data_IF_894776659677
#
_entry.id   IF_894776659677
#
_cell.length_a   1.000
_cell.length_b   1.000
_cell.length_c   1.000
_cell.angle_alpha   90.00
_cell.angle_beta   90.00
_cell.angle_gamma   90.00
#
_symmetry.space_group_name_H-M   'P 1'
#
loop_
_entity.id
_entity.type
_entity.pdbx_description
1 polymer ?
#
# COMPACT_ATOMS: atom_id res chain seq x y z
N UNK A 1 -13.04 -19.13 -6.09
CA UNK A 1 -12.87 -19.65 -4.85
C UNK A 1 -11.56 -20.74 -3.98
N UNK A 2 -10.88 -21.31 -5.11
CA UNK A 2 -9.96 -22.12 -4.44
C UNK A 2 -8.94 -21.82 -4.06
N UNK A 3 -8.57 -20.76 -5.31
CA UNK A 3 -7.11 -20.05 -5.13
C UNK A 3 -7.46 -19.32 -3.71
N UNK A 4 -8.47 -18.53 -3.44
CA UNK A 4 -8.25 -17.75 -2.29
C UNK A 4 -8.30 -18.52 -1.08
N UNK A 5 -8.60 -19.56 -1.04
CA UNK A 5 -8.98 -21.30 0.05
C UNK A 5 -7.30 -21.28 0.35
N UNK A 6 -6.81 -21.45 -0.71
CA UNK A 6 -5.53 -21.96 -0.38
C UNK A 6 -4.43 -20.95 -0.64
N UNK A 7 -4.57 -19.27 -0.54
CA UNK A 7 -3.81 -18.34 -0.21
C UNK A 7 -4.09 -18.14 1.40
N UNK A 8 -5.22 -18.22 2.08
CA UNK A 8 -5.47 -18.09 3.17
C UNK A 8 -4.77 -19.20 4.32
N UNK A 9 -5.33 -20.66 3.70
CA UNK A 9 -4.23 -21.56 4.12
C UNK A 9 -2.76 -21.02 4.09
N UNK A 10 -2.35 -20.68 3.35
CA UNK A 10 -0.79 -20.43 3.32
C UNK A 10 -0.42 -19.34 3.89
N UNK A 11 -1.63 -18.24 4.15
CA UNK A 11 -1.10 -17.17 5.16
C UNK A 11 -1.19 -17.54 6.38
N UNK A 12 -2.11 -18.51 6.70
CA UNK A 12 -2.22 -19.13 7.97
C UNK A 12 -1.24 -20.05 8.54
N UNK A 13 -0.19 -20.92 7.59
CA UNK A 13 0.20 -21.25 7.96
C UNK A 13 2.19 -20.99 8.19
N UNK A 14 1.63 -19.22 7.71
CA UNK A 14 2.76 -18.70 7.70
C UNK A 14 2.95 -17.80 8.31
N UNK A 15 1.57 -17.85 9.72
CA UNK A 15 1.45 -16.69 10.65
C UNK A 15 1.42 -15.46 10.05
N UNK A 16 0.46 -15.33 8.67
CA UNK A 16 0.49 -14.06 8.16
C UNK A 16 -0.96 -13.72 8.93
N UNK A 17 -1.12 -12.23 9.17
CA UNK A 17 -2.65 -11.38 9.61
C UNK A 17 -3.38 -10.95 8.63
N UNK A 18 -2.55 -10.26 7.61
CA UNK A 18 -3.17 -9.66 6.16
C UNK A 18 -2.59 -10.02 5.17
N UNK A 19 -3.77 -10.40 4.10
CA UNK A 19 -3.36 -10.89 2.83
C UNK A 19 -4.09 -9.79 1.86
N UNK A 20 -3.00 -9.35 0.70
CA UNK A 20 -3.27 -8.51 -0.03
C UNK A 20 -3.97 -8.99 -1.10
N UNK A 21 -5.31 -7.76 -1.44
CA UNK A 21 -5.91 -8.19 -2.65
C UNK A 21 -6.38 -6.76 -3.83
N UNK A 22 -5.75 -7.02 -5.23
CA UNK A 22 -5.59 -5.86 -5.51
C UNK A 22 -6.90 -5.87 -6.85
N UNK A 23 -7.03 -4.95 -6.75
CA UNK A 23 -7.72 -4.37 -7.92
C UNK A 23 -7.83 -4.96 -9.57
N UNK A 24 -9.17 -5.27 -9.64
CA UNK A 24 -9.35 -6.27 -11.01
C UNK A 24 -8.89 -5.41 -12.57
N UNK A 25 -7.65 -6.14 -13.31
CA UNK A 25 -7.33 -5.24 -14.60
C UNK A 25 -7.55 -5.97 -15.54
N UNK A 26 -8.68 -7.08 -15.43
CA UNK A 26 -9.49 -8.17 -16.79
C UNK A 26 -10.54 -6.57 -16.81
N UNK A 27 -10.34 -7.25 -18.53
CA UNK A 27 -11.38 -6.24 -19.34
C UNK A 27 -12.77 -7.01 -19.05
N UNK A 28 -13.32 -7.62 -18.38
CA UNK A 28 -14.47 -8.83 -18.07
C UNK A 28 -14.54 -8.35 -16.33
N UNK A 29 -13.72 -7.36 -15.75
CA UNK A 29 -14.27 -7.01 -14.21
C UNK A 29 -15.33 -6.06 -14.46
N UNK A 30 -16.25 -6.47 -13.75
CA UNK A 30 -17.71 -5.84 -13.34
C UNK A 30 -17.21 -4.34 -13.29
N UNK A 31 -18.19 -3.38 -13.72
CA UNK A 31 -18.32 -1.98 -13.60
C UNK A 31 -19.12 -1.41 -12.34
N UNK A 32 -19.92 -2.43 -11.29
CA UNK A 32 -20.99 -2.53 -10.62
C UNK A 32 -20.37 -2.47 -8.90
N UNK A 33 -19.96 -1.03 -8.67
CA UNK A 33 -19.46 -1.54 -7.52
C UNK A 33 -19.91 -2.17 -6.34
N UNK A 34 -21.25 -2.59 -6.22
CA UNK A 34 -21.53 -3.04 -5.24
C UNK A 34 -21.57 -4.80 -5.95
N UNK A 35 -21.51 -5.20 -7.09
CA UNK A 35 -20.92 -6.66 -7.08
C UNK A 35 -19.54 -6.78 -6.44
N UNK A 36 -18.57 -5.52 -6.59
CA UNK A 36 -17.64 -5.87 -6.35
C UNK A 36 -16.99 -5.62 -4.60
N UNK A 37 -18.10 -4.86 -4.38
CA UNK A 37 -18.28 -5.12 -2.61
C UNK A 37 -18.83 -6.19 -2.18
N UNK A 38 -19.40 -6.86 -3.13
CA UNK A 38 -19.89 -8.43 -2.61
C UNK A 38 -19.18 -9.18 -2.63
N UNK A 39 -18.38 -9.19 -3.70
CA UNK A 39 -17.55 -10.34 -3.75
C UNK A 39 -16.06 -10.34 -2.46
N UNK A 40 -15.69 -9.45 -2.76
CA UNK A 40 -15.04 -8.71 -1.59
C UNK A 40 -14.91 -8.89 0.12
N UNK A 41 -16.58 -8.67 0.40
CA UNK A 41 -17.15 -9.15 1.45
C UNK A 41 -17.39 -11.12 1.67
N UNK A 42 -17.18 -12.01 0.70
CA UNK A 42 -17.24 -13.17 0.83
C UNK A 42 -15.97 -13.54 0.66
N UNK A 43 -14.81 -12.70 0.08
CA UNK A 43 -13.16 -13.56 0.50
C UNK A 43 -13.32 -13.04 1.46
N UNK A 44 -13.42 -11.88 2.92
CA UNK A 44 -13.51 -11.51 4.06
C UNK A 44 -13.61 -12.66 4.86
N UNK A 45 -15.40 -12.84 5.03
CA UNK A 45 -15.70 -14.14 5.18
C UNK A 45 -14.82 -15.47 5.03
N UNK A 46 -14.86 -15.63 4.17
CA UNK A 46 -13.73 -17.04 4.06
C UNK A 46 -12.38 -17.09 4.70
N UNK A 47 -11.98 -15.62 5.13
CA UNK A 47 -10.77 -14.90 5.79
C UNK A 47 -10.95 -15.19 7.40
N UNK A 48 -11.86 -15.07 8.24
CA UNK A 48 -12.28 -14.79 9.27
C UNK A 48 -12.26 -16.04 10.32
N UNK A 49 -12.25 -17.00 9.39
CA UNK A 49 -12.12 -18.51 10.75
C UNK A 49 -10.49 -18.89 10.39
N UNK A 50 -9.47 -17.81 9.93
CA UNK A 50 -8.37 -17.71 9.58
C UNK A 50 -7.76 -16.43 10.50
N UNK A 51 -8.41 -15.95 11.14
CA UNK A 51 -7.84 -14.87 11.62
C UNK A 51 -7.30 -13.99 10.99
N UNK A 52 -7.75 -13.60 9.33
CA UNK A 52 -6.71 -12.85 7.93
C UNK A 52 -7.94 -11.92 7.96
N UNK A 53 -6.99 -10.49 8.13
CA UNK A 53 -7.86 -9.25 7.37
C UNK A 53 -7.39 -9.17 6.06
N UNK A 54 -8.48 -8.63 4.84
CA UNK A 54 -8.25 -8.53 3.95
C UNK A 54 -7.87 -7.17 3.83
N UNK A 55 -6.62 -6.83 2.99
CA UNK A 55 -6.44 -5.23 2.24
C UNK A 55 -6.56 -5.37 1.08
N UNK A 56 -7.38 -4.56 0.66
CA UNK A 56 -7.99 -4.04 -0.90
C UNK A 56 -7.17 -3.18 -1.12
N UNK A 57 -6.56 -2.88 -2.36
CA UNK A 57 -5.55 -1.59 -3.03
C UNK A 57 -6.42 -1.53 -4.59
N UNK A 58 -6.56 -0.41 -4.52
CA UNK A 58 -6.86 0.33 -6.03
C UNK A 58 -5.12 0.31 -6.91
N UNK A 59 -5.46 -0.48 -7.55
CA UNK A 59 -4.32 -0.12 -8.68
C UNK A 59 -4.48 1.08 -9.72
N UNK A 60 -3.56 1.63 -9.85
CA UNK A 60 -3.59 2.87 -10.70
C UNK A 60 -4.18 2.94 -12.34
N UNK A 61 -4.05 1.06 -12.99
CA UNK A 61 -4.66 1.40 -14.05
C UNK A 61 -5.53 -0.16 -13.56
N UNK A 62 -6.07 -0.02 -12.53
CA UNK A 62 -7.24 -1.41 -12.51
C UNK A 62 -8.36 -0.85 -13.27
N UNK A 63 -9.40 -1.71 -13.58
CA UNK A 63 -9.92 -1.67 -14.70
C UNK A 63 -11.64 -0.63 -13.97
N UNK A 64 -11.91 -1.21 -13.24
CA UNK A 64 -13.28 -0.20 -12.27
C UNK A 64 -12.81 0.77 -10.68
N UNK A 65 -11.88 -0.21 -10.40
CA UNK A 65 -11.53 0.38 -8.98
C UNK A 65 -9.71 1.14 -9.36
N UNK A 66 -9.37 1.88 -9.56
CA UNK A 66 -8.34 2.30 -9.86
C UNK A 66 -7.81 3.71 -9.25
N UNK A 67 -8.67 3.53 -7.77
CA UNK A 67 -8.17 5.17 -6.77
C UNK A 67 -8.16 4.39 -5.93
N UNK A 68 -7.50 5.09 -4.53
CA UNK A 68 -7.62 5.06 -3.12
C UNK A 68 -9.44 5.24 -2.81
N UNK A 69 -9.89 6.54 -2.86
CA UNK A 69 -11.18 6.76 -3.13
C UNK A 69 -11.98 5.61 -3.19
N UNK A 70 -11.67 5.53 -4.47
CA UNK A 70 -13.13 4.17 -5.05
C UNK A 70 -12.67 2.86 -4.42
N UNK A 71 -11.62 2.25 -4.21
CA UNK A 71 -11.55 1.48 -3.08
C UNK A 71 -11.89 1.29 -1.86
N UNK A 72 -12.05 2.83 -0.96
CA UNK A 72 -11.98 2.92 0.21
C UNK A 72 -14.32 2.52 -0.11
N UNK A 73 -14.81 3.36 -0.75
CA UNK A 73 -16.24 3.34 -1.45
C UNK A 73 -16.50 2.22 -1.25
N UNK A 74 -15.74 1.42 -1.65
CA UNK A 74 -16.17 0.23 -1.94
C UNK A 74 -16.02 -1.28 -0.83
N UNK A 75 -15.01 -0.69 0.03
CA UNK A 75 -14.92 -1.28 1.57
C UNK A 75 -15.54 -0.95 2.37
N UNK A 76 -16.41 -0.18 2.20
CA UNK A 76 -17.57 0.63 2.92
C UNK A 76 -19.10 0.26 2.31
N UNK A 77 -19.09 -0.12 1.56
CA UNK A 77 -20.24 -1.08 0.74
C UNK A 77 -20.31 -2.36 1.11
N UNK A 78 -18.74 -2.95 1.15
CA UNK A 78 -19.04 -3.93 1.87
C UNK A 78 -19.24 -4.31 3.23
N UNK A 79 -19.18 -3.57 3.73
CA UNK A 79 -19.25 -3.37 5.66
C UNK A 79 -18.70 -4.74 5.89
N UNK A 80 -17.69 -5.05 5.99
CA UNK A 80 -16.93 -5.59 6.58
C UNK A 80 -15.91 -5.59 7.83
N UNK A 81 -15.83 -6.07 8.96
CA UNK A 81 -14.44 -6.01 9.83
C UNK A 81 -13.65 -5.91 9.98
N UNK A 82 -13.14 -7.29 8.86
CA UNK A 82 -12.06 -7.73 8.58
C UNK A 82 -11.19 -7.61 6.90
N UNK A 83 -12.34 -6.51 6.13
CA UNK A 83 -11.67 -5.65 5.05
C UNK A 83 -11.43 -4.56 5.42
N UNK A 84 -10.38 -4.06 4.92
CA UNK A 84 -10.03 -2.94 4.97
C UNK A 84 -9.25 -2.41 3.46
N UNK A 85 -8.19 -1.54 3.31
CA UNK A 85 -6.95 -0.77 2.62
C UNK A 85 -6.19 -0.98 2.43
N UNK A 86 -5.66 -1.97 1.40
CA UNK A 86 -4.01 -1.30 1.26
C UNK A 86 -3.92 0.03 0.51
N UNK A 87 -3.16 0.93 1.32
CA UNK A 87 -2.66 2.24 0.94
C UNK A 87 -1.99 2.27 0.20
N UNK A 88 -1.55 1.90 -1.14
CA UNK A 88 0.09 2.54 -2.11
C UNK A 88 0.22 4.02 -2.39
N UNK A 89 1.70 4.54 -1.88
CA UNK A 89 1.51 5.54 -2.16
C UNK A 89 1.78 5.93 -3.78
N UNK A 90 2.26 5.24 -4.70
CA UNK A 90 2.90 5.11 -6.21
C UNK A 90 1.07 5.22 -6.76
N UNK A 91 0.19 4.57 -6.19
CA UNK A 91 -1.26 4.53 -6.99
C UNK A 91 -1.63 6.00 -6.97
N UNK A 92 -1.67 6.46 -5.84
CA UNK A 92 -2.37 7.95 -5.59
C UNK A 92 -1.85 8.98 -6.41
N UNK A 93 -0.43 8.95 -6.43
CA UNK A 93 0.59 9.90 -6.82
C UNK A 93 0.32 9.77 -8.23
N UNK A 94 0.49 8.51 -9.16
CA UNK A 94 0.50 8.29 -10.42
C UNK A 94 -1.15 8.07 -10.99
N UNK A 95 -2.15 8.34 -10.11
CA UNK A 95 -3.39 8.44 -10.73
C UNK A 95 -3.60 10.10 -10.37
N UNK A 96 -3.00 10.72 -9.72
CA UNK A 96 -3.48 11.95 -9.16
C UNK A 96 -4.51 12.07 -8.01
N UNK A 97 -4.90 11.45 -7.46
CA UNK A 97 -6.21 11.37 -6.87
C UNK A 97 -5.71 12.03 -5.21
N UNK A 98 -6.49 13.45 -5.44
CA UNK A 98 -6.19 14.24 -4.28
C UNK A 98 -5.98 13.74 -3.36
N UNK A 99 -4.44 13.85 -2.23
CA UNK A 99 -4.08 13.63 -0.79
C UNK A 99 -5.44 13.95 0.19
N UNK A 100 -6.23 14.61 0.20
CA UNK A 100 -7.16 15.87 1.02
C UNK A 100 -7.75 14.64 1.18
N UNK A 101 -8.23 13.73 0.24
CA UNK A 101 -9.29 12.83 0.65
C UNK A 101 -8.87 11.81 1.67
N UNK A 102 -7.15 11.05 2.38
CA UNK A 102 -6.85 10.61 3.25
C UNK A 102 -7.80 11.16 4.29
N UNK A 103 -8.13 12.73 4.57
CA UNK A 103 -8.51 12.93 5.76
C UNK A 103 -10.18 12.30 6.16
N UNK A 104 -10.84 11.26 5.09
CA UNK A 104 -12.06 11.32 5.28
C UNK A 104 -12.04 9.34 5.36
N UNK A 105 -10.77 8.86 5.86
CA UNK A 105 -10.46 7.13 5.80
C UNK A 105 -10.73 7.39 6.61
N UNK A 106 -11.22 6.08 7.67
CA UNK A 106 -11.16 5.31 8.82
C UNK A 106 -9.86 4.43 8.83
N UNK A 107 -8.82 4.93 10.06
CA UNK A 107 -7.30 5.03 10.25
C UNK A 107 -7.53 3.08 10.71
N UNK A 108 -8.45 2.39 11.28
CA UNK A 108 -8.60 1.15 11.99
C UNK A 108 -8.86 0.63 10.72
N UNK A 109 -9.60 0.80 9.85
CA UNK A 109 -9.59 0.26 8.08
C UNK A 109 -8.48 0.10 7.56
N UNK A 110 -7.32 1.16 7.10
CA UNK A 110 -6.47 1.28 6.53
C UNK A 110 -5.44 -0.37 7.45
N UNK A 111 -5.26 -1.37 6.60
CA UNK A 111 -4.39 -2.43 7.14
C UNK A 111 -2.81 -2.40 6.65
N UNK A 112 -2.51 -1.74 5.53
CA UNK A 112 -1.24 -1.49 5.24
C UNK A 112 -0.78 -0.40 4.57
N UNK A 113 -0.09 0.60 4.79
CA UNK A 113 0.66 1.18 3.95
C UNK A 113 1.88 1.00 3.11
N UNK A 114 2.18 0.84 1.95
CA UNK A 114 3.21 0.83 0.65
C UNK A 114 3.80 1.85 0.60
N UNK A 115 4.56 2.16 0.76
CA UNK A 115 5.29 3.56 0.10
C UNK A 115 6.71 3.42 -0.95
N UNK A 116 6.24 3.77 -2.23
CA UNK A 116 7.38 4.04 -3.15
C UNK A 116 7.10 5.33 -3.85
N UNK A 117 8.37 5.90 -4.68
CA UNK A 117 8.26 7.40 -5.35
C UNK A 117 8.76 6.56 -6.97
N UNK A 118 8.86 7.47 -8.06
CA UNK A 118 9.43 7.33 -9.32
C UNK A 118 9.98 8.75 -9.78
N UNK A 119 10.89 8.74 -10.57
CA UNK A 119 11.12 9.72 -11.27
C UNK A 119 10.91 10.82 -12.51
N UNK A 120 9.62 10.85 -12.73
CA UNK A 120 8.94 12.14 -13.35
C UNK A 120 7.59 12.19 -12.97
N UNK A 121 7.63 13.09 -13.23
CA UNK A 121 5.72 14.00 -12.29
C UNK A 121 4.96 13.34 -13.00
N UNK A 122 4.54 12.85 -14.04
CA UNK A 122 3.10 12.15 -14.74
C UNK A 122 3.65 11.07 -15.18
N UNK A 123 2.51 10.55 -14.93
CA UNK A 123 2.17 8.52 -15.91
C UNK A 123 0.52 9.34 -16.39
N UNK A 124 0.87 9.37 -17.46
CA UNK A 124 -0.41 9.97 -18.01
C UNK A 124 -1.47 8.38 -18.72
N UNK A 125 -0.83 7.25 -19.17
CA UNK A 125 -1.54 6.78 -19.62
C UNK A 125 -1.81 5.18 -18.50
N UNK A 126 -2.46 4.45 -18.86
CA UNK A 126 -2.70 3.55 -18.13
C UNK A 126 -1.43 2.16 -18.14
N UNK A 127 -0.74 2.32 -19.29
CA UNK A 127 0.32 1.68 -19.82
C UNK A 127 1.69 2.21 -18.98
N UNK A 128 1.94 3.53 -19.30
CA UNK A 128 2.67 4.40 -18.46
C UNK A 128 2.71 4.25 -16.84
N UNK A 129 1.62 4.17 -16.29
CA UNK A 129 1.61 3.60 -14.47
C UNK A 129 1.90 2.32 -14.41
N UNK A 130 1.53 1.40 -15.22
CA UNK A 130 1.85 0.11 -14.82
C UNK A 130 3.21 -0.39 -15.51
N UNK A 131 3.63 0.22 -16.46
CA UNK A 131 5.43 0.30 -16.33
C UNK A 131 6.02 0.74 -15.36
N UNK A 132 5.94 1.95 -14.73
CA UNK A 132 6.45 2.80 -13.83
C UNK A 132 6.25 1.72 -12.36
N UNK A 133 5.18 1.56 -12.26
CA UNK A 133 4.76 0.63 -10.82
C UNK A 133 5.65 -0.55 -10.74
N UNK A 134 6.15 -1.68 -12.29
CA UNK A 134 6.28 -2.76 -12.29
C UNK A 134 8.35 -2.98 -12.12
N UNK A 135 8.75 -1.86 -12.45
CA UNK A 135 9.73 -1.49 -13.92
C UNK A 135 10.85 -0.42 -12.87
N UNK A 136 10.13 1.03 -12.39
CA UNK A 136 10.59 2.25 -12.19
C UNK A 136 10.22 2.88 -11.09
N UNK A 137 9.56 1.54 -10.01
CA UNK A 137 9.94 2.24 -8.55
C UNK A 137 11.16 2.92 -7.61
N UNK A 138 11.32 4.23 -7.26
CA UNK A 138 12.47 4.38 -6.27
C UNK A 138 11.96 4.38 -4.77
N UNK A 139 12.94 4.58 -4.19
CA UNK A 139 12.60 4.49 -2.68
C UNK A 139 12.21 5.87 -2.17
N UNK A 140 11.35 6.07 -1.44
CA UNK A 140 11.15 7.69 -0.72
C UNK A 140 11.74 8.27 -0.37
N UNK A 141 11.60 9.59 -1.12
CA UNK A 141 12.84 11.07 -0.97
C UNK A 141 13.81 10.69 -2.00
N UNK A 142 13.75 9.82 -2.72
CA UNK A 142 14.57 9.25 -4.40
C UNK A 142 13.87 9.55 -5.20
N UNK A 143 12.61 9.98 -5.50
CA UNK A 143 12.21 10.51 -6.64
C UNK A 143 11.60 11.89 -6.52
N UNK A 144 10.87 12.19 -7.40
CA UNK A 144 10.23 13.48 -7.52
C UNK A 144 8.86 14.01 -6.41
N UNK A 145 8.23 12.95 -6.08
CA UNK A 145 7.46 13.19 -4.91
C UNK A 145 7.67 12.99 -3.91
N UNK A 146 8.91 13.44 -3.27
CA UNK A 146 9.13 13.10 -1.64
C UNK A 146 8.26 14.19 -1.00
N UNK A 147 8.03 15.64 -1.54
CA UNK A 147 7.44 16.88 -0.73
C UNK A 147 5.34 15.96 -0.79
N UNK A 148 4.72 15.40 -1.88
CA UNK A 148 3.71 14.91 -1.75
C UNK A 148 3.60 13.73 -0.55
N UNK A 149 4.52 12.64 -0.87
CA UNK A 149 4.94 11.70 0.25
C UNK A 149 4.96 12.28 1.67
N UNK A 150 5.74 12.74 2.19
CA UNK A 150 5.79 13.75 3.35
C UNK A 150 4.10 14.11 3.62
N UNK A 151 3.54 15.21 2.96
CA UNK A 151 3.00 15.39 3.16
C UNK A 151 1.20 13.82 3.50
N UNK A 152 1.56 12.95 2.75
CA UNK A 152 0.78 11.83 2.38
C UNK A 152 1.07 11.58 4.28
N UNK A 153 2.37 10.76 4.50
CA UNK A 153 2.55 10.09 5.74
C UNK A 153 2.10 11.02 6.78
N UNK A 154 2.21 12.85 6.67
CA UNK A 154 2.03 13.13 7.42
C UNK A 154 0.61 13.47 7.81
N UNK A 155 -0.55 13.44 6.71
CA UNK A 155 -2.06 13.02 7.04
C UNK A 155 -2.05 11.85 7.58
N UNK A 156 -1.66 10.45 7.17
CA UNK A 156 -2.26 9.46 7.99
C UNK A 156 -1.62 9.62 9.76
N UNK A 157 -0.83 10.22 10.06
CA UNK A 157 0.02 10.30 11.11
C UNK A 157 -1.29 11.33 11.85
N UNK A 158 -1.75 12.63 11.10
CA UNK A 158 -2.97 13.48 11.82
C UNK A 158 -4.15 12.48 12.18
N UNK A 159 -4.50 11.49 10.61
CA UNK A 159 -5.66 10.73 11.01
C UNK A 159 -5.81 9.95 12.29
N UNK A 160 -4.48 9.53 12.37
CA UNK A 160 -4.10 8.46 13.82
C UNK A 160 -3.97 6.64 12.62
N UNK A 161 -3.24 6.87 12.03
CA UNK A 161 -3.07 5.44 11.32
C UNK A 161 -1.98 5.11 12.34
N UNK A 162 -1.79 3.89 13.01
CA UNK A 162 -0.72 3.58 14.00
C UNK A 162 -0.67 1.94 13.03
N UNK A 163 -0.24 1.91 11.99
CA UNK A 163 0.07 0.26 11.27
C UNK A 163 1.58 0.95 11.04
N UNK A 164 1.43 -0.57 9.87
CA UNK A 164 2.63 -0.32 9.36
C UNK A 164 2.89 0.01 8.02
N UNK A 165 4.33 0.55 7.92
CA UNK A 165 4.70 1.45 6.46
C UNK A 165 5.76 0.35 5.59
N UNK A 166 5.16 0.05 4.69
CA UNK A 166 6.25 -1.09 3.83
C UNK A 166 6.50 -0.57 2.29
N UNK A 167 8.11 -0.69 2.47
CA UNK A 167 8.71 -0.36 1.40
C UNK A 167 7.99 -1.47 -0.13
N UNK A 168 7.53 -1.06 -0.95
CA UNK A 168 6.73 -1.84 -2.42
C UNK A 168 7.84 -1.07 -3.91
N UNK A 169 9.11 -1.21 -4.15
CA UNK A 169 9.77 -0.81 -4.70
C UNK A 169 10.31 -1.59 -5.72
N UNK A 170 9.30 -1.93 -7.04
CA UNK A 170 10.10 -2.36 -7.74
C UNK A 170 10.79 -1.85 -9.32
N UNK A 171 11.88 -2.40 -9.13
CA UNK A 171 12.95 -1.94 -9.65
C UNK A 171 14.12 -2.87 -10.65
N UNK A 172 13.83 -2.42 -12.27
CA UNK A 172 15.09 -3.20 -12.91
C UNK A 172 16.32 -3.26 -12.62
N UNK A 173 16.40 -1.71 -12.02
CA UNK A 173 18.29 -1.39 -11.90
C UNK A 173 18.76 -1.68 -10.61
N UNK A 174 17.85 -1.94 -10.11
CA UNK A 174 18.41 -2.43 -8.48
C UNK A 174 18.34 -3.61 -8.12
N UNK A 175 18.00 -4.89 -8.95
CA UNK A 175 18.21 -6.16 -9.46
C UNK A 175 19.70 -6.31 -9.73
N UNK A 176 19.93 -5.23 -10.49
CA UNK A 176 21.40 -5.76 -10.46
C UNK A 176 22.59 -4.88 -9.68
N UNK A 177 22.08 -4.22 -8.70
CA UNK A 177 22.88 -3.75 -7.93
C UNK A 177 23.19 -5.02 -6.59
N UNK A 178 23.89 -5.20 -5.87
CA UNK A 178 24.78 -5.30 -4.26
C UNK A 178 23.48 -5.34 -3.74
N UNK A 179 22.94 -6.29 -2.81
CA UNK A 179 22.12 -6.08 -1.87
C UNK A 179 22.25 -5.35 -1.12
N UNK A 180 23.49 -5.00 -0.45
CA UNK A 180 23.75 -4.15 0.53
C UNK A 180 23.65 -2.87 -0.10
N UNK A 181 23.79 -2.06 -0.96
CA UNK A 181 23.36 -0.88 -1.96
C UNK A 181 21.82 -0.91 -1.70
N UNK A 182 21.36 -1.79 -2.21
CA UNK A 182 19.59 -1.71 -2.29
C UNK A 182 19.19 -1.75 -0.71
N UNK A 183 20.07 -2.21 0.09
CA UNK A 183 19.21 -2.33 1.76
C UNK A 183 19.50 -0.71 2.32
N UNK A 184 21.25 -0.64 2.12
CA UNK A 184 21.26 1.10 2.28
C UNK A 184 20.13 2.08 2.05
N UNK A 185 20.49 2.20 0.73
CA UNK A 185 19.03 3.11 -0.02
C UNK A 185 17.73 3.09 1.25
N UNK A 186 17.04 1.50 1.11
CA UNK A 186 16.11 1.69 1.56
C UNK A 186 15.98 1.92 3.47
N UNK A 187 17.27 1.91 4.06
CA UNK A 187 17.66 2.62 5.37
C UNK A 187 17.75 3.71 5.07
N UNK A 188 18.07 4.98 4.69
CA UNK A 188 18.12 5.78 4.09
C UNK A 188 16.18 6.46 3.80
N UNK A 189 15.77 6.13 3.10
CA UNK A 189 14.69 5.93 3.46
C UNK A 189 13.87 5.90 4.61
N UNK A 190 14.08 5.05 4.77
CA UNK A 190 13.94 4.86 6.53
C UNK A 190 13.47 5.83 7.07
N UNK A 191 15.05 6.44 7.55
CA UNK A 191 15.33 7.37 8.63
C UNK A 191 15.29 8.73 7.86
N UNK A 192 14.89 8.99 6.76
CA UNK A 192 14.06 10.08 6.28
C UNK A 192 12.71 10.45 6.30
N UNK A 193 11.71 9.37 6.66
CA UNK A 193 10.45 9.34 7.11
C UNK A 193 10.33 9.54 8.40
N UNK A 194 11.05 8.81 9.39
CA UNK A 194 11.28 8.75 10.73
C UNK A 194 11.93 10.11 10.81
N UNK A 195 12.85 10.66 10.92
CA UNK A 195 14.10 12.03 11.07
C UNK A 195 12.91 13.20 11.03
N UNK A 196 12.98 12.90 9.49
CA UNK A 196 12.65 14.39 8.79
C UNK A 196 11.17 14.77 8.50
N UNK A 197 10.55 13.50 8.26
CA UNK A 197 8.95 13.73 8.05
C UNK A 197 8.45 13.60 9.19
N UNK A 198 8.50 12.48 10.37
CA UNK A 198 7.62 12.12 11.44
C UNK A 198 8.31 13.04 12.48
N UNK A 199 9.47 13.13 12.23
CA UNK A 199 10.13 13.67 13.65
C UNK A 199 10.30 13.07 15.20
N UNK A 200 10.63 11.59 14.41
CA UNK A 200 10.67 10.29 15.28
C UNK A 200 11.95 10.25 15.81
N UNK A 201 12.61 10.53 17.15
CA UNK A 201 13.94 10.61 17.77
C UNK A 201 14.22 9.35 17.66
N UNK A 202 15.64 8.90 16.51
CA UNK A 202 16.72 7.83 17.19
C UNK A 202 16.20 7.43 18.43
N UNK A 203 16.09 6.09 18.61
CA UNK A 203 16.69 5.69 19.67
C UNK A 203 18.14 5.59 20.28
N UNK A 204 18.18 6.41 21.12
CA UNK A 204 19.64 6.49 22.07
C UNK A 204 20.02 4.70 22.20
N UNK A 205 21.78 4.54 21.53
CA UNK A 205 22.16 3.42 21.97
C UNK A 205 22.16 3.14 23.56
N UNK A 206 21.26 1.58 23.61
CA UNK A 206 21.68 1.51 25.29
C UNK A 206 22.97 1.21 25.81
N UNK A 207 23.67 2.03 26.65
CA UNK A 207 24.93 1.91 26.75
C UNK A 207 25.27 0.31 27.76
N UNK A 208 24.18 0.08 28.00
CA UNK A 208 23.93 -1.42 28.92
C UNK A 208 24.15 -2.84 28.20
N UNK A 209 24.52 -2.85 26.89
CA UNK A 209 24.84 -4.12 26.36
C UNK A 209 26.05 -3.79 26.14
N UNK A 210 26.99 -3.15 26.20
CA UNK A 210 28.98 -3.17 26.43
C UNK A 210 29.17 -3.75 27.56
N UNK A 211 28.76 -4.22 29.08
CA UNK A 211 29.46 -5.00 30.10
C UNK A 211 29.43 -6.44 29.85
#
# INVERSE_FOLDING_TARGET
LDIAKAMLEMCAALGCDVLLACSSTSTHASADLDHVARDLRKLAMLAIPHGIRIAYEGLSWGRTVNEYTTAWDVVCRADCPNLGLCFDSFHALAARTPLESIDELDPKKIFLVQLSDFMWQETRTFEERMTTARTFRVFPGEGVHSEALADLVLRLQVLGYEGDYSFEVFNDDYQQLPLQVVAARAHRSALWLAEDVLHIPRPLPHWTSMQ
#
